data_IF_201410149023
#
_entry.id   IF_201410149023
#
_cell.length_a   1.000
_cell.length_b   1.000
_cell.length_c   1.000
_cell.angle_alpha   90.00
_cell.angle_beta   90.00
_cell.angle_gamma   90.00
#
_symmetry.space_group_name_H-M   'P 1'
#
loop_
_entity.id
_entity.type
_entity.pdbx_description
1 polymer ?
#
# COMPACT_ATOMS: atom_id res chain seq x y z
N UNK A 1 -23.20 9.41 -7.42
CA UNK A 1 -22.43 8.43 -7.86
C UNK A 1 -21.81 8.44 -6.87
N UNK A 2 -22.32 7.30 -6.03
CA UNK A 2 -21.78 6.37 -5.05
C UNK A 2 -20.24 5.93 -5.33
N UNK A 3 -19.88 5.15 -6.47
CA UNK A 3 -18.46 4.34 -6.62
C UNK A 3 -17.71 5.60 -6.84
N UNK A 4 -18.02 6.74 -7.54
CA UNK A 4 -16.59 7.39 -8.04
C UNK A 4 -16.52 8.43 -6.54
N UNK A 5 -17.32 8.28 -5.97
CA UNK A 5 -17.08 9.10 -4.15
C UNK A 5 -16.30 7.94 -3.62
N UNK A 6 -16.60 6.96 -3.96
CA UNK A 6 -16.01 5.97 -2.94
C UNK A 6 -14.49 5.54 -3.29
N UNK A 7 -14.02 5.73 -4.37
CA UNK A 7 -13.08 5.74 -5.14
C UNK A 7 -12.26 6.73 -5.24
N UNK A 8 -12.52 7.99 -4.53
CA UNK A 8 -11.83 9.21 -4.62
C UNK A 8 -11.40 9.36 -3.15
N UNK A 9 -12.59 8.81 -1.95
CA UNK A 9 -11.93 8.89 -0.85
C UNK A 9 -11.07 7.75 -0.38
N UNK A 10 -11.16 6.91 -1.61
CA UNK A 10 -9.92 5.70 -0.76
C UNK A 10 -8.65 6.51 -1.41
N UNK A 11 -8.41 6.84 -2.69
CA UNK A 11 -7.49 7.56 -2.97
C UNK A 11 -6.84 8.57 -2.19
N UNK A 12 -7.59 9.60 -1.84
CA UNK A 12 -7.19 10.61 -0.35
C UNK A 12 -6.30 10.11 0.85
N UNK A 13 -7.44 8.80 1.11
CA UNK A 13 -7.10 8.44 1.94
C UNK A 13 -5.30 8.05 2.18
N UNK A 14 -5.14 7.05 1.31
CA UNK A 14 -4.03 6.52 0.61
C UNK A 14 -3.02 7.39 0.82
N UNK A 15 -3.19 8.20 -0.05
CA UNK A 15 -2.07 9.63 -0.09
C UNK A 15 -1.74 10.36 1.23
N UNK A 16 -3.07 10.38 1.86
CA UNK A 16 -2.91 11.15 3.48
C UNK A 16 -1.77 10.68 4.14
N UNK A 17 -2.15 8.58 4.18
CA UNK A 17 -1.03 8.20 4.81
C UNK A 17 0.17 7.63 4.21
N UNK A 18 0.23 7.84 3.05
CA UNK A 18 1.72 8.03 2.47
C UNK A 18 2.82 8.88 2.57
N UNK A 19 2.31 9.95 3.00
CA UNK A 19 2.78 11.51 3.84
C UNK A 19 3.12 11.57 5.08
N UNK A 20 2.46 10.56 5.86
CA UNK A 20 2.51 10.10 7.24
C UNK A 20 3.74 8.73 7.15
N UNK A 21 3.65 8.04 6.66
CA UNK A 21 4.77 6.83 6.49
C UNK A 21 6.36 7.58 5.96
N UNK A 22 5.86 8.47 4.96
CA UNK A 22 7.03 8.76 4.19
C UNK A 22 7.82 9.62 5.51
N UNK A 23 7.43 10.54 6.21
CA UNK A 23 7.82 11.85 7.18
C UNK A 23 7.90 10.94 8.22
N UNK A 24 7.57 9.75 8.58
CA UNK A 24 7.84 9.28 9.84
C UNK A 24 8.62 8.16 9.94
N UNK A 25 8.99 7.20 8.31
CA UNK A 25 9.52 6.37 8.29
C UNK A 25 10.27 6.57 7.88
N UNK A 26 10.45 6.65 5.85
CA UNK A 26 10.75 6.48 5.03
C UNK A 26 11.94 7.57 5.13
N UNK A 27 11.90 8.95 5.74
CA UNK A 27 12.78 9.88 5.88
C UNK A 27 13.55 9.50 7.24
N UNK A 28 13.20 9.32 7.93
CA UNK A 28 14.39 9.12 9.25
C UNK A 28 15.21 7.78 8.88
N UNK A 29 14.46 6.98 7.89
CA UNK A 29 14.90 5.62 7.80
C UNK A 29 16.16 5.18 6.82
N UNK A 30 16.51 6.23 5.86
CA UNK A 30 16.93 6.40 4.66
C UNK A 30 18.14 5.29 4.38
N UNK A 31 18.86 4.87 5.31
CA UNK A 31 19.58 3.64 5.68
C UNK A 31 19.06 2.50 5.28
N UNK A 32 17.85 2.29 5.75
CA UNK A 32 17.15 0.96 4.83
C UNK A 32 16.07 1.12 4.01
N UNK A 33 16.04 2.49 3.47
CA UNK A 33 15.39 2.72 2.20
C UNK A 33 16.48 3.26 1.23
N UNK A 34 17.42 3.15 0.75
CA UNK A 34 18.53 3.92 0.11
C UNK A 34 17.94 4.71 -1.13
N UNK A 35 16.59 4.02 -2.04
CA UNK A 35 16.12 4.75 -2.87
C UNK A 35 15.00 5.63 -2.68
N UNK A 36 14.77 6.74 -3.32
CA UNK A 36 13.79 7.51 -2.90
C UNK A 36 12.02 6.75 -3.23
N UNK A 37 11.53 7.01 -2.46
CA UNK A 37 10.18 6.16 -2.49
C UNK A 37 8.78 7.35 -2.94
N UNK A 38 8.75 6.80 -4.03
CA UNK A 38 7.41 8.48 -4.40
C UNK A 38 5.94 7.67 -4.31
N UNK A 39 5.27 8.71 -4.32
CA UNK A 39 3.44 8.14 -4.20
C UNK A 39 3.52 6.80 -5.30
N UNK A 40 3.59 7.14 -6.38
CA UNK A 40 3.60 6.09 -7.60
C UNK A 40 3.91 4.51 -7.14
N UNK A 41 5.02 4.48 -6.39
CA UNK A 41 5.43 3.32 -5.91
C UNK A 41 4.59 2.26 -4.51
N UNK A 42 4.11 3.98 -3.92
CA UNK A 42 3.47 3.16 -2.70
C UNK A 42 2.18 3.16 -3.36
N UNK A 43 0.97 3.96 -3.96
CA UNK A 43 0.34 2.93 -4.62
C UNK A 43 0.48 1.70 -5.67
N UNK A 44 0.96 1.89 -6.40
CA UNK A 44 1.70 0.35 -6.31
C UNK A 44 1.40 -0.68 -6.08
N UNK A 45 2.17 -0.78 -4.45
CA UNK A 45 2.29 -1.40 -3.57
C UNK A 45 1.11 -1.49 -2.88
N UNK A 46 0.28 -0.61 -2.69
CA UNK A 46 -1.43 -0.76 -2.14
C UNK A 46 -2.09 -1.33 -3.12
N UNK A 47 -1.96 -0.88 -4.48
CA UNK A 47 -2.68 -1.97 -5.51
C UNK A 47 -2.23 -3.30 -5.76
N UNK A 48 -1.07 -3.81 -5.59
CA UNK A 48 -0.49 -5.42 -5.51
C UNK A 48 -1.11 -5.79 -4.13
N UNK A 49 -1.42 -5.09 -2.81
CA UNK A 49 -1.63 -5.87 -1.78
C UNK A 49 -3.06 -6.07 -1.93
N UNK A 50 -4.35 -5.32 -2.13
CA UNK A 50 -5.63 -5.00 -2.17
C UNK A 50 -5.79 -6.37 -3.69
N UNK A 51 -5.54 -6.50 -4.46
CA UNK A 51 -5.28 -7.46 -5.74
C UNK A 51 -5.58 -8.67 -5.56
N UNK A 52 -4.29 -9.13 -4.79
CA UNK A 52 -3.49 -10.25 -4.53
C UNK A 52 -3.39 -10.58 -3.39
N UNK A 53 -3.32 -9.99 -2.37
CA UNK A 53 -3.46 -10.64 -1.23
C UNK A 53 -4.29 -11.52 -0.87
N UNK A 54 -3.98 -12.45 -0.26
CA UNK A 54 -5.23 -13.57 0.20
C UNK A 54 -5.32 -12.83 1.95
N UNK A 55 -6.61 -12.59 1.69
CA UNK A 55 -7.38 -12.48 3.39
C UNK A 55 -7.75 -14.17 3.65
N UNK A 56 -7.09 -14.39 5.42
CA UNK A 56 -7.54 -15.37 6.04
C UNK A 56 -6.94 -16.73 5.63
N UNK A 57 -5.51 -16.77 5.52
CA UNK A 57 -4.45 -18.10 5.33
C UNK A 57 -4.14 -18.17 7.07
N UNK A 58 -4.97 -19.69 7.17
CA UNK A 58 -4.32 -19.53 8.57
C UNK A 58 -4.35 -19.43 9.70
N UNK A 59 -4.90 -17.97 9.91
CA UNK A 59 -5.08 -16.96 11.10
C UNK A 59 -4.03 -15.76 10.55
N UNK A 60 -3.24 -16.03 9.70
CA UNK A 60 -3.39 -14.53 8.91
C UNK A 60 -4.24 -13.34 8.08
N UNK A 61 -4.14 -12.14 8.54
CA UNK A 61 -5.13 -11.35 7.83
C UNK A 61 -4.44 -11.18 6.35
N UNK A 62 -3.21 -10.79 6.20
CA UNK A 62 -3.13 -10.47 4.65
C UNK A 62 -1.72 -11.19 4.19
N UNK A 63 -1.61 -11.52 3.22
CA UNK A 63 -0.76 -12.88 2.76
C UNK A 63 -0.47 -13.05 1.04
N UNK A 64 1.38 -12.16 0.77
CA UNK A 64 1.27 -12.23 -0.74
C UNK A 64 1.85 -13.73 -0.58
N UNK A 65 1.22 -14.83 -1.33
CA UNK A 65 1.65 -16.77 -1.70
C UNK A 65 2.38 -16.51 -3.03
N UNK A 66 3.54 -16.27 -3.32
CA UNK A 66 4.17 -16.26 -4.95
C UNK A 66 3.70 -17.51 -5.74
N UNK A 67 3.30 -17.50 -6.63
CA UNK A 67 3.22 -18.46 -7.49
C UNK A 67 1.61 -18.84 -7.72
N UNK A 68 1.22 -18.36 -6.55
CA UNK A 68 -0.77 -18.57 -6.05
C UNK A 68 -1.12 -17.37 -6.32
N UNK A 69 -0.15 -16.40 -6.66
CA UNK A 69 -1.00 -14.81 -6.98
C UNK A 69 -0.66 -14.61 -8.45
N UNK A 70 -0.67 -15.46 -9.43
CA UNK A 70 0.01 -15.58 -11.29
C UNK A 70 -1.67 -15.44 -11.47
#
# INVERSE_FOLDING_TARGET
>A
TQLLSTTLSVKEYVESEFNKVHKEILVPHHHVFPHPVTLDDFLWAFTILRSRAFSQHRGENLVLIPLADL
#
